data_IF_476694343535
#
_entry.id   IF_476694343535
#
_cell.length_a   1.000
_cell.length_b   1.000
_cell.length_c   1.000
_cell.angle_alpha   90.00
_cell.angle_beta   90.00
_cell.angle_gamma   90.00
#
_symmetry.space_group_name_H-M   'P 1'
#
loop_
_entity.id
_entity.type
_entity.pdbx_description
1 polymer ?
#
# COMPACT_ATOMS: atom_id res chain seq x y z
N UNK A 1 25.90 -9.48 14.15
CA UNK A 1 25.26 -8.40 14.14
C UNK A 1 24.06 -8.45 13.10
N UNK A 2 24.06 -9.17 12.18
CA UNK A 2 23.40 -9.27 11.47
C UNK A 2 21.94 -10.35 12.03
N UNK A 3 22.49 -11.27 12.47
CA UNK A 3 21.17 -12.47 12.96
C UNK A 3 20.79 -11.86 14.39
N UNK A 4 21.03 -11.11 15.28
CA UNK A 4 19.93 -10.51 15.77
C UNK A 4 19.40 -8.76 15.50
N UNK A 5 19.77 -8.43 14.33
CA UNK A 5 18.82 -7.54 13.85
C UNK A 5 17.74 -8.52 13.11
N UNK A 6 17.44 -9.56 12.64
CA UNK A 6 16.45 -11.05 11.83
C UNK A 6 15.33 -11.20 13.05
N UNK A 7 16.21 -11.51 14.24
CA UNK A 7 15.89 -11.95 15.91
C UNK A 7 15.14 -10.69 16.26
N UNK A 8 14.99 -9.38 16.08
CA UNK A 8 14.51 -8.63 16.76
C UNK A 8 13.61 -7.65 15.51
N UNK A 9 13.68 -7.49 14.36
CA UNK A 9 12.98 -6.86 13.45
C UNK A 9 10.95 -7.95 13.22
N UNK A 10 11.32 -9.11 13.55
CA UNK A 10 10.42 -9.66 13.42
C UNK A 10 10.83 -10.87 12.18
N UNK A 11 10.11 -12.11 12.14
CA UNK A 11 10.33 -12.57 10.99
C UNK A 11 9.83 -11.91 9.61
N UNK A 12 9.50 -10.75 9.20
CA UNK A 12 8.47 -10.14 8.27
C UNK A 12 8.88 -8.38 8.64
N UNK A 13 9.67 -7.83 7.78
CA UNK A 13 9.61 -6.58 8.17
C UNK A 13 8.48 -5.78 7.49
N UNK A 14 7.64 -4.90 8.36
CA UNK A 14 6.27 -4.15 7.76
C UNK A 14 6.55 -3.20 7.06
N UNK A 15 7.29 -2.53 6.84
CA UNK A 15 7.88 -2.59 5.83
C UNK A 15 9.25 -1.89 5.85
N UNK A 16 10.23 -2.16 4.47
CA UNK A 16 11.81 -1.81 4.63
C UNK A 16 12.75 -1.16 4.98
N UNK A 17 13.60 -1.16 5.66
CA UNK A 17 14.43 -0.15 6.15
C UNK A 17 14.77 1.28 5.29
N UNK A 18 14.41 1.16 4.19
CA UNK A 18 14.97 1.90 2.84
C UNK A 18 13.66 2.93 2.67
N UNK A 19 13.30 4.00 2.71
CA UNK A 19 12.68 5.53 2.19
C UNK A 19 11.87 5.02 1.12
N UNK A 20 10.62 5.33 1.13
CA UNK A 20 9.66 4.92 -0.12
C UNK A 20 10.44 5.62 -1.46
N UNK A 21 10.19 5.04 -2.67
CA UNK A 21 10.47 5.46 -3.61
C UNK A 21 9.29 6.45 -4.51
N UNK A 22 9.38 7.40 -5.31
CA UNK A 22 8.49 7.49 -6.01
C UNK A 22 8.39 7.02 -7.58
N UNK A 23 7.87 5.83 -8.17
CA UNK A 23 8.06 5.37 -9.34
C UNK A 23 8.21 6.27 -10.62
N UNK A 24 7.61 7.27 -10.57
CA UNK A 24 7.78 8.11 -11.83
C UNK A 24 9.33 9.07 -11.59
N UNK A 25 10.11 8.66 -10.89
CA UNK A 25 11.01 9.46 -10.85
C UNK A 25 12.57 8.57 -11.45
N UNK A 26 11.98 7.52 -11.85
CA UNK A 26 12.75 5.95 -12.00
C UNK A 26 12.42 5.51 -13.75
N UNK A 27 12.15 6.33 -14.68
CA UNK A 27 11.02 5.79 -15.38
C UNK A 27 12.47 6.51 -16.64
N UNK A 28 12.61 5.25 -17.79
CA UNK A 28 13.62 6.35 -18.47
C UNK A 28 13.34 7.74 -19.04
N UNK A 29 14.34 8.08 -19.52
CA UNK A 29 14.36 9.56 -19.59
C UNK A 29 13.68 9.62 -21.41
N UNK A 30 13.62 8.92 -21.75
CA UNK A 30 13.07 8.38 -23.34
C UNK A 30 11.57 8.02 -23.47
N UNK A 31 10.87 7.86 -22.82
CA UNK A 31 9.73 7.73 -22.05
C UNK A 31 8.90 8.79 -22.69
N UNK A 32 8.28 8.74 -23.74
CA UNK A 32 7.16 9.70 -24.31
C UNK A 32 6.09 10.33 -22.92
N UNK A 33 5.87 11.74 -22.45
CA UNK A 33 4.97 12.37 -21.27
C UNK A 33 3.45 10.83 -21.02
N UNK A 34 2.70 10.95 -22.20
CA UNK A 34 1.44 10.12 -22.64
C UNK A 34 1.77 8.40 -22.43
N UNK A 35 2.66 8.03 -22.49
CA UNK A 35 3.14 6.21 -22.68
C UNK A 35 2.72 5.71 -21.50
N UNK A 36 1.80 4.32 -21.48
CA UNK A 36 1.95 4.28 -20.32
C UNK A 36 2.55 2.68 -20.30
N UNK A 37 2.98 2.55 -18.56
CA UNK A 37 4.02 2.30 -18.14
C UNK A 37 3.83 0.96 -17.03
N UNK A 38 4.76 -0.03 -17.30
CA UNK A 38 3.98 -1.28 -16.19
C UNK A 38 5.45 -1.46 -15.36
N UNK A 39 5.10 -1.41 -14.41
CA UNK A 39 6.23 -1.60 -12.93
C UNK A 39 6.09 -2.51 -12.38
N UNK A 40 7.31 -3.67 -12.29
CA UNK A 40 7.42 -5.06 -11.64
C UNK A 40 8.06 -4.93 -10.36
N UNK A 41 7.83 -5.11 -9.36
CA UNK A 41 7.92 -5.03 -7.72
C UNK A 41 8.26 -6.28 -7.54
N UNK A 42 9.55 -6.80 -7.07
CA UNK A 42 10.14 -8.07 -6.60
C UNK A 42 10.13 -7.97 -5.73
N UNK A 43 9.64 -8.50 -4.42
CA UNK A 43 10.06 -8.91 -3.57
C UNK A 43 9.72 -7.93 -2.69
N UNK A 44 9.26 -7.33 -2.91
CA UNK A 44 8.44 -5.86 -2.56
C UNK A 44 7.10 -5.68 -2.90
N UNK A 45 6.69 -6.34 -1.91
CA UNK A 45 4.92 -6.20 -1.44
C UNK A 45 4.71 -4.92 -0.20
N UNK A 46 5.03 -3.90 -0.56
CA UNK A 46 5.44 -2.67 -0.18
C UNK A 46 4.65 -1.32 -0.32
N UNK A 47 3.52 -1.30 -0.25
CA UNK A 47 2.39 0.07 -0.88
C UNK A 47 2.70 1.11 -0.21
N UNK A 48 4.15 1.38 0.21
CA UNK A 48 4.45 3.03 0.75
C UNK A 48 4.60 3.11 -0.57
N UNK A 49 5.31 2.63 -1.76
CA UNK A 49 5.48 3.12 -3.13
C UNK A 49 4.86 3.42 -3.63
N UNK A 50 3.45 2.26 -3.91
CA UNK A 50 2.61 3.02 -4.18
C UNK A 50 1.63 4.26 -4.24
N UNK A 51 1.58 4.33 -2.75
CA UNK A 51 1.29 5.60 -1.73
C UNK A 51 1.88 6.88 -2.01
N UNK A 52 3.09 6.32 -1.87
CA UNK A 52 4.40 7.85 -2.33
C UNK A 52 4.17 8.84 -3.53
N UNK A 53 4.27 7.22 -5.13
CA UNK A 53 3.76 8.02 -5.81
C UNK A 53 2.13 7.90 -6.48
N UNK A 54 1.49 8.13 -5.73
CA UNK A 54 0.02 8.24 -6.30
C UNK A 54 -0.49 9.82 -5.65
N UNK A 55 0.45 9.91 -4.27
CA UNK A 55 0.50 10.96 -3.65
C UNK A 55 1.36 13.00 -4.17
N UNK A 56 1.80 11.86 -5.09
CA UNK A 56 2.77 12.77 -6.36
C UNK A 56 2.83 13.07 -7.19
N UNK A 57 1.51 12.06 -7.78
CA UNK A 57 1.04 11.90 -9.45
C UNK A 57 0.54 13.40 -10.30
N UNK A 58 0.34 14.35 -9.19
CA UNK A 58 0.19 15.69 -9.25
C UNK A 58 1.13 16.58 -9.70
N UNK A 59 2.53 16.19 -9.79
CA UNK A 59 3.46 16.98 -9.77
C UNK A 59 4.30 16.52 -11.29
N UNK A 60 3.43 15.60 -12.11
CA UNK A 60 4.33 15.88 -13.55
C UNK A 60 2.90 15.70 -14.22
N UNK A 61 3.47 15.21 -15.51
CA UNK A 61 1.95 14.94 -16.39
C UNK A 61 1.20 14.18 -15.79
N UNK A 62 -0.12 14.12 -16.78
CA UNK A 62 -0.81 12.64 -16.28
C UNK A 62 -0.01 11.26 -16.78
N UNK A 63 -0.08 10.08 -15.88
CA UNK A 63 0.38 8.57 -16.74
C UNK A 63 0.20 7.95 -15.78
N UNK A 64 -0.54 7.15 -16.88
CA UNK A 64 -1.48 5.37 -16.58
C UNK A 64 0.30 5.02 -16.24
N UNK A 65 0.05 4.10 -15.03
CA UNK A 65 1.43 3.11 -14.21
C UNK A 65 0.15 2.05 -13.85
N UNK A 66 0.72 0.92 -14.73
CA UNK A 66 0.24 -0.34 -14.07
C UNK A 66 1.43 -1.18 -13.22
N UNK A 67 1.15 -1.42 -12.09
CA UNK A 67 2.26 -1.91 -11.28
C UNK A 67 1.98 -3.29 -10.59
N UNK A 68 2.49 -4.42 -10.99
CA UNK A 68 2.41 -5.26 -10.97
C UNK A 68 3.75 -6.08 -9.52
N UNK A 69 3.55 -6.92 -8.75
CA UNK A 69 3.59 -7.53 -7.71
C UNK A 69 3.96 -8.64 -7.58
N UNK A 70 5.12 -9.09 -7.52
CA UNK A 70 5.62 -10.35 -7.45
C UNK A 70 6.34 -10.56 -6.00
N UNK A 71 5.43 -11.45 -5.23
CA UNK A 71 5.89 -11.55 -3.94
C UNK A 71 5.57 -13.15 -3.92
N UNK A 72 6.55 -13.98 -3.35
CA UNK A 72 6.73 -15.53 -2.61
C UNK A 72 5.27 -15.87 -1.54
N UNK A 73 5.81 -14.77 -0.61
CA UNK A 73 4.39 -14.69 0.63
C UNK A 73 2.80 -14.51 0.34
N UNK A 74 2.23 -14.77 0.91
CA UNK A 74 0.81 -14.56 0.34
C UNK A 74 0.34 -13.70 1.26
N UNK A 75 1.08 -13.90 3.22
CA UNK A 75 0.92 -13.04 3.92
C UNK A 75 1.04 -11.55 3.78
N UNK A 76 2.65 -11.47 3.23
CA UNK A 76 3.01 -9.90 2.92
C UNK A 76 2.33 -9.07 1.82
N UNK A 77 1.21 -9.60 1.07
CA UNK A 77 0.42 -9.69 -0.16
C UNK A 77 -0.70 -9.19 0.40
N UNK A 78 -1.75 -9.89 1.22
CA UNK A 78 -2.28 -9.62 1.95
C UNK A 78 -2.34 -8.53 2.80
N UNK A 79 -1.64 -8.92 3.87
CA UNK A 79 -1.36 -7.34 5.10
C UNK A 79 -0.74 -6.07 3.88
N UNK A 80 -0.29 -6.20 2.86
CA UNK A 80 0.12 -4.96 2.19
C UNK A 80 -1.79 -4.62 1.83
N UNK A 81 -2.45 -5.21 1.02
CA UNK A 81 -3.67 -5.04 1.13
C UNK A 81 -4.58 -4.13 1.41
N UNK A 82 -4.14 -4.78 2.83
CA UNK A 82 -5.48 -4.47 3.92
C UNK A 82 -4.93 -3.03 4.10
N UNK A 83 -3.23 -2.51 4.04
CA UNK A 83 -2.73 -1.04 4.52
C UNK A 83 -3.19 -0.37 3.22
N UNK A 84 -3.34 -0.95 2.12
CA UNK A 84 -4.10 0.32 0.88
C UNK A 84 -5.22 0.40 0.97
N UNK A 85 -5.79 -0.53 1.52
CA UNK A 85 -7.76 -0.19 1.92
C UNK A 85 -7.16 0.32 2.89
N UNK A 86 -7.04 0.68 3.79
CA UNK A 86 -6.88 1.32 5.14
C UNK A 86 -6.79 2.87 4.54
N UNK A 87 -5.70 3.16 3.68
CA UNK A 87 -5.06 4.10 3.32
C UNK A 87 -6.27 4.91 1.64
N UNK A 88 -7.06 4.07 1.79
CA UNK A 88 -7.93 4.45 0.40
C UNK A 88 -9.45 4.41 0.46
N UNK A 89 -9.35 4.48 2.24
CA UNK A 89 -11.00 4.41 2.49
C UNK A 89 -12.31 5.06 1.84
N UNK A 90 -13.08 4.97 1.90
CA UNK A 90 -13.46 5.69 1.01
C UNK A 90 -13.77 7.17 1.56
N UNK A 91 -14.12 8.54 1.18
CA UNK A 91 -14.15 9.42 1.11
C UNK A 91 -14.74 9.63 2.02
N UNK A 92 -15.06 10.78 2.94
CA UNK A 92 -16.25 11.05 3.93
C UNK A 92 -16.41 10.05 5.02
N UNK A 93 -16.04 9.04 4.79
CA UNK A 93 -16.11 8.12 6.25
C UNK A 93 -15.05 8.14 7.40
N UNK A 94 -13.77 8.60 6.70
CA UNK A 94 -12.79 8.97 7.77
C UNK A 94 -11.78 9.78 7.02
N UNK A 95 -10.58 10.73 7.88
CA UNK A 95 -10.42 11.79 6.98
C UNK A 95 -8.82 11.14 7.07
N UNK A 96 -8.13 11.79 6.22
CA UNK A 96 -6.48 11.35 6.07
C UNK A 96 -5.71 11.38 6.76
N UNK A 97 -6.07 12.35 7.92
CA UNK A 97 -5.12 12.32 9.29
C UNK A 97 -5.34 10.74 10.11
N UNK A 98 -6.62 10.38 10.07
CA UNK A 98 -7.20 9.34 11.30
C UNK A 98 -7.06 8.46 10.45
N UNK A 99 -6.64 8.31 9.34
CA UNK A 99 -6.34 7.08 8.21
C UNK A 99 -4.90 6.78 8.70
N UNK A 100 -4.09 7.83 8.16
CA UNK A 100 -2.28 7.92 9.10
C UNK A 100 -2.17 7.53 10.61
N UNK A 101 -2.78 7.97 11.12
CA UNK A 101 -2.41 7.73 12.72
C UNK A 101 -2.97 6.27 13.20
N UNK A 102 -4.31 5.71 12.13
CA UNK A 102 -4.35 3.86 12.57
C UNK A 102 -3.34 3.62 11.79
N UNK A 103 -2.64 3.87 10.57
CA UNK A 103 -1.71 3.29 9.55
C UNK A 103 -0.26 3.08 10.81
N UNK A 104 -0.27 4.06 11.31
CA UNK A 104 1.07 4.34 12.16
C UNK A 104 0.85 3.33 13.62
N UNK A 105 0.16 3.54 13.77
CA UNK A 105 -0.45 2.65 15.31
C UNK A 105 -0.16 1.19 15.19
N UNK A 106 -0.82 1.03 14.03
CA UNK A 106 -0.38 -0.64 13.31
C UNK A 106 0.44 -0.84 13.13
N UNK A 107 1.32 -0.05 12.64
CA UNK A 107 3.07 -0.27 12.60
C UNK A 107 3.55 -0.43 13.99
N UNK A 108 3.69 0.48 14.80
CA UNK A 108 4.31 0.14 16.18
C UNK A 108 3.82 0.03 17.49
N UNK A 109 2.42 0.03 17.48
CA UNK A 109 1.84 -0.46 18.76
C UNK A 109 1.47 -2.18 18.87
N UNK A 110 1.38 -2.42 19.93
CA UNK A 110 1.17 -4.00 20.53
C UNK A 110 -0.68 -3.49 21.25
N UNK A 111 -1.21 -2.73 21.17
CA UNK A 111 -2.63 -2.33 21.70
C UNK A 111 -3.06 -1.35 20.51
N UNK A 112 -4.40 -1.43 20.21
CA UNK A 112 -4.78 -0.69 19.37
C UNK A 112 -6.10 -0.08 19.82
N UNK A 113 -6.47 1.09 20.06
CA UNK A 113 -7.41 2.01 20.23
C UNK A 113 -8.59 1.49 19.14
N UNK A 114 -9.58 1.92 19.71
CA UNK A 114 -10.91 0.91 19.33
C UNK A 114 -11.47 1.50 18.05
N UNK A 115 -11.36 2.48 17.43
CA UNK A 115 -11.10 3.09 16.39
C UNK A 115 -10.39 2.52 15.19
N UNK A 116 -8.66 2.39 15.90
CA UNK A 116 -8.25 1.54 14.37
C UNK A 116 -8.84 0.07 14.28
N UNK A 117 -8.81 -0.39 15.36
CA UNK A 117 -9.59 -1.93 15.72
C UNK A 117 -10.47 -1.80 14.89
N UNK A 118 -11.50 -1.04 14.62
CA UNK A 118 -13.07 -1.32 13.65
C UNK A 118 -12.53 -0.63 12.21
N UNK A 119 -11.41 0.17 12.16
CA UNK A 119 -10.96 0.56 10.15
C UNK A 119 -10.17 -0.91 9.86
N UNK A 120 -9.38 -1.54 10.58
CA UNK A 120 -8.96 -2.84 10.59
C UNK A 120 -9.79 -3.86 10.13
N UNK A 121 -10.80 -4.09 11.41
CA UNK A 121 -11.67 -4.67 10.72
C UNK A 121 -12.92 -4.98 9.60
N UNK A 122 -13.09 -3.66 9.34
CA UNK A 122 -14.19 -2.95 8.31
C UNK A 122 -12.99 -3.23 6.96
N UNK A 123 -11.53 -2.72 6.77
CA UNK A 123 -10.95 -3.25 5.59
C UNK A 123 -10.38 -4.80 5.44
N UNK A 124 -10.70 -5.75 6.26
CA UNK A 124 -10.28 -7.11 6.47
C UNK A 124 -11.29 -7.75 5.78
N UNK A 125 -13.03 -7.39 6.26
CA UNK A 125 -13.80 -7.77 6.30
C UNK A 125 -14.12 -7.66 4.32
N UNK A 126 -14.05 -6.28 4.08
CA UNK A 126 -14.01 -5.92 2.32
C UNK A 126 -12.57 -6.60 1.76
N UNK A 127 -11.30 -6.88 2.21
CA UNK A 127 -10.73 -8.12 1.65
C UNK A 127 -11.51 -8.89 1.37
N UNK A 128 -11.38 -9.56 2.68
CA UNK A 128 -12.12 -11.33 2.61
C UNK A 128 -13.05 -11.25 1.42
N UNK A 129 -14.53 -10.95 1.64
CA UNK A 129 -15.37 -10.59 0.49
C UNK A 129 -15.04 -10.41 -0.87
N UNK A 130 -13.71 -9.85 -1.16
CA UNK A 130 -13.14 -9.52 -2.40
C UNK A 130 -12.35 -10.57 -3.07
N UNK A 131 -11.53 -11.67 -2.11
CA UNK A 131 -11.07 -12.55 -2.16
C UNK A 131 -12.11 -13.80 -2.06
N UNK A 132 -13.27 -13.62 -1.55
CA UNK A 132 -14.28 -14.99 -2.00
C UNK A 132 -15.42 -14.73 -2.87
N UNK A 133 -15.53 -13.29 -3.25
CA UNK A 133 -16.40 -13.17 -4.08
C UNK A 133 -15.84 -13.18 -5.49
N UNK A 134 -17.26 -13.05 -6.16
CA UNK A 134 -16.51 -12.38 -8.01
C UNK A 134 -15.86 -11.28 -8.26
N UNK A 135 -14.76 -11.59 -8.76
CA UNK A 135 -13.39 -10.51 -8.73
C UNK A 135 -13.56 -9.40 -10.04
N UNK A 136 -15.20 -9.22 -9.83
CA UNK A 136 -15.42 -8.21 -11.15
C UNK A 136 -15.09 -6.53 -10.76
N UNK A 137 -14.78 -6.25 -9.51
CA UNK A 137 -14.76 -5.28 -8.89
C UNK A 137 -13.51 -4.91 -8.17
N UNK A 138 -12.15 -4.16 -8.16
CA UNK A 138 -11.39 -4.53 -6.85
C UNK A 138 -11.63 -3.77 -5.26
N UNK A 139 -11.01 -4.60 -4.38
CA UNK A 139 -11.16 -4.33 -3.38
C UNK A 139 -11.69 -2.65 -3.14
N UNK A 140 -10.81 -1.88 -3.70
CA UNK A 140 -10.53 -0.66 -3.15
C UNK A 140 -10.84 0.27 -4.69
N UNK A 141 -11.12 1.25 -5.07
CA UNK A 141 -11.60 2.84 -6.20
C UNK A 141 -10.22 3.14 -5.51
N UNK A 142 -9.34 2.82 -6.45
CA UNK A 142 -7.88 3.77 -6.73
C UNK A 142 -8.07 5.09 -7.70
N UNK A 143 -8.88 5.71 -8.05
CA UNK A 143 -9.27 6.67 -8.41
C UNK A 143 -9.45 7.50 -7.28
N UNK A 144 -9.95 7.25 -6.21
CA UNK A 144 -10.06 7.93 -5.14
C UNK A 144 -8.85 8.65 -4.32
N UNK A 145 -7.86 8.10 -5.13
CA UNK A 145 -6.50 8.67 -4.62
C UNK A 145 -6.09 10.19 -5.62
N UNK A 146 -6.92 10.57 -6.37
CA UNK A 146 -6.37 12.02 -7.31
C UNK A 146 -7.38 12.58 -6.35
#
# INVERSE_FOLDING_TARGET
MAAGLEEAAGSVSWWGLSPAIDLRQHLPPELEPAAEVSVLLVDAAEGRHLLLTAARAHRGPPRAITVFVAEQRPETVARQLLFLLLATETPGRTGPAARAAAILELLGSLRLRSGTAELLSSAAARLRRWLTGNRQQGPADLSLMK
#
